data_IF_700603509035
#
_entry.id   IF_700603509035
#
_cell.length_a   1.000
_cell.length_b   1.000
_cell.length_c   1.000
_cell.angle_alpha   90.00
_cell.angle_beta   90.00
_cell.angle_gamma   90.00
#
_symmetry.space_group_name_H-M   'P 1'
#
loop_
_entity.id
_entity.type
_entity.pdbx_description
1 polymer ?
#
# COMPACT_ATOMS: atom_id res chain seq x y z
N UNK A 1 -6.65 -0.56 -3.07
CA UNK A 1 -6.70 -1.40 -3.09
C UNK A 1 -5.97 -1.62 -1.59
N UNK A 2 -5.38 -2.00 -1.81
CA UNK A 2 -4.90 -2.29 -0.70
C UNK A 2 -3.79 -1.62 -0.28
N UNK A 3 -3.83 -0.72 -0.40
CA UNK A 3 -3.10 -0.06 0.64
C UNK A 3 -3.70 0.40 2.17
N UNK A 4 -5.11 -0.84 1.97
CA UNK A 4 -5.58 -0.38 3.52
C UNK A 4 -4.53 -1.71 4.42
N UNK A 5 -3.83 -2.12 4.05
CA UNK A 5 -3.42 -3.33 5.11
C UNK A 5 -2.20 -3.05 5.74
N UNK A 6 -1.88 -1.68 5.46
CA UNK A 6 -1.22 -1.39 6.57
C UNK A 6 -1.81 -1.25 8.22
N UNK A 7 -2.92 -0.72 7.78
CA UNK A 7 -3.90 -0.63 9.29
C UNK A 7 -4.44 -1.84 10.10
N UNK A 8 -4.07 -3.01 9.40
CA UNK A 8 -4.16 -4.34 9.89
C UNK A 8 -3.46 -4.86 10.93
N UNK A 9 -2.07 -3.72 10.95
CA UNK A 9 -0.80 -4.87 11.39
C UNK A 9 -0.97 -4.89 12.74
N UNK A 10 -1.37 -3.87 12.94
CA UNK A 10 -1.55 -4.23 15.01
C UNK A 10 -2.30 -4.95 15.68
N UNK A 11 -3.04 -5.58 14.61
CA UNK A 11 -4.15 -6.55 14.85
C UNK A 11 -2.93 -7.92 15.11
N UNK A 12 -2.05 -8.21 14.71
CA UNK A 12 -1.75 -9.12 14.84
C UNK A 12 -1.29 -9.83 16.85
N UNK A 13 -0.92 -8.56 16.92
CA UNK A 13 -0.67 -8.57 18.95
C UNK A 13 -1.33 -9.71 19.39
N UNK A 14 -2.60 -9.56 18.67
CA UNK A 14 -3.74 -10.29 19.77
C UNK A 14 -3.97 -11.47 19.25
N UNK A 15 -3.09 -12.10 18.21
CA UNK A 15 -2.97 -13.62 17.91
C UNK A 15 -2.88 -14.43 18.92
N UNK A 16 -2.27 -13.80 19.74
CA UNK A 16 -1.59 -15.18 20.62
C UNK A 16 -2.67 -15.87 21.33
N UNK A 17 -2.69 -16.68 21.11
CA UNK A 17 -4.08 -17.85 21.71
C UNK A 17 -5.08 -17.65 20.86
N UNK A 18 -5.25 -17.01 19.83
CA UNK A 18 -6.19 -16.80 19.20
C UNK A 18 -5.84 -17.48 17.58
N UNK A 19 -6.85 -18.49 17.03
CA UNK A 19 -7.00 -18.68 16.00
C UNK A 19 -8.04 -18.34 14.98
N UNK A 20 -9.38 -17.22 15.73
CA UNK A 20 -10.53 -16.73 14.36
C UNK A 20 -9.87 -15.75 14.22
N UNK A 21 -10.15 -15.36 12.94
CA UNK A 21 -10.39 -13.98 12.79
C UNK A 21 -10.69 -13.04 12.95
N UNK A 22 -10.10 -12.01 13.54
CA UNK A 22 -11.13 -10.46 14.19
C UNK A 22 -11.60 -9.98 12.91
N UNK A 23 -11.06 -10.24 11.48
CA UNK A 23 -12.32 -9.16 10.57
C UNK A 23 -13.56 -9.75 10.61
N UNK A 24 -13.15 -11.04 9.87
CA UNK A 24 -14.77 -12.00 9.42
C UNK A 24 -14.94 -12.89 10.81
N UNK A 25 -14.46 -13.10 11.68
CA UNK A 25 -14.89 -13.51 13.06
C UNK A 25 -15.33 -15.41 12.61
N UNK A 26 -15.09 -15.92 10.67
CA UNK A 26 -15.44 -17.09 11.08
C UNK A 26 -14.27 -17.72 10.18
N UNK A 27 -13.82 -17.67 9.63
CA UNK A 27 -12.05 -18.32 9.68
C UNK A 27 -10.80 -18.38 10.34
N UNK A 28 -10.62 -19.07 10.39
CA UNK A 28 -9.28 -19.46 10.92
C UNK A 28 -7.76 -19.30 10.72
N UNK A 29 -6.85 -18.34 11.61
CA UNK A 29 -5.54 -17.69 11.43
C UNK A 29 -5.16 -19.07 11.28
N UNK A 30 -3.90 -19.36 10.43
CA UNK A 30 -3.50 -19.73 10.21
C UNK A 30 -1.45 -19.24 9.40
N UNK A 31 -0.66 -19.89 9.71
CA UNK A 31 0.45 -19.32 9.41
C UNK A 31 0.93 -19.71 7.74
N UNK A 32 1.44 -18.50 7.44
CA UNK A 32 1.88 -18.69 6.27
C UNK A 32 2.67 -17.34 5.86
N UNK A 33 3.42 -17.12 4.58
CA UNK A 33 4.38 -16.39 3.79
C UNK A 33 3.01 -14.80 2.75
N UNK A 34 3.20 -13.58 2.97
CA UNK A 34 2.52 -12.95 1.83
C UNK A 34 3.66 -12.62 1.01
N UNK A 35 3.32 -12.14 -0.19
CA UNK A 35 4.14 -11.45 -0.77
C UNK A 35 3.66 -9.45 -0.91
N UNK A 36 4.53 -9.01 -0.46
CA UNK A 36 4.07 -7.71 -0.06
C UNK A 36 5.32 -6.21 -1.11
N UNK A 37 3.90 -5.55 -1.23
CA UNK A 37 4.22 -4.96 -2.44
C UNK A 37 3.80 -3.16 -2.16
N UNK A 38 4.31 -2.21 -2.38
CA UNK A 38 4.18 -0.85 -1.99
C UNK A 38 3.82 0.32 -2.83
N UNK A 39 2.98 0.82 -3.37
CA UNK A 39 3.34 1.54 -5.02
C UNK A 39 3.52 0.64 -5.44
N UNK A 40 3.35 -0.52 -6.11
CA UNK A 40 4.03 -1.33 -7.16
C UNK A 40 5.63 -1.56 -7.10
N UNK A 41 6.02 -1.68 -6.08
CA UNK A 41 7.27 -1.88 -5.58
C UNK A 41 7.50 -3.34 -4.85
N UNK A 42 8.30 -4.37 -5.19
CA UNK A 42 7.90 -5.54 -4.13
C UNK A 42 9.02 -5.35 -3.37
N UNK A 43 9.02 -5.52 -2.04
CA UNK A 43 9.26 -5.34 -0.96
C UNK A 43 9.67 -7.16 -0.53
N UNK A 44 9.28 -7.77 -0.82
CA UNK A 44 9.75 -9.03 -0.52
C UNK A 44 8.63 -10.14 0.19
N UNK A 45 8.83 -11.26 0.82
CA UNK A 45 7.86 -12.31 0.81
C UNK A 45 8.04 -12.17 2.83
N UNK A 46 7.49 -12.03 3.70
CA UNK A 46 7.50 -12.01 4.87
C UNK A 46 6.18 -13.14 5.46
N UNK A 47 6.78 -13.77 6.66
CA UNK A 47 5.55 -14.32 7.60
C UNK A 47 4.22 -13.38 7.86
N UNK A 48 2.94 -14.33 7.74
CA UNK A 48 2.14 -13.73 8.00
C UNK A 48 1.40 -15.10 8.98
N UNK A 49 0.18 -14.40 9.76
CA UNK A 49 -0.81 -14.94 9.63
C UNK A 49 -2.36 -15.03 8.67
N UNK A 50 -2.70 -16.06 7.63
CA UNK A 50 -3.35 -16.00 7.15
C UNK A 50 -5.05 -16.58 6.72
N UNK A 51 -6.52 -15.62 7.26
CA UNK A 51 -7.37 -16.26 7.16
C UNK A 51 -7.98 -17.16 6.46
N UNK A 52 -8.18 -18.63 6.74
CA UNK A 52 -8.73 -19.26 5.83
C UNK A 52 -10.10 -18.84 5.16
N UNK A 53 -10.72 -17.88 5.89
CA UNK A 53 -12.15 -17.85 5.13
C UNK A 53 -12.07 -15.93 3.93
N UNK A 54 -11.71 -15.37 4.52
CA UNK A 54 -11.38 -13.96 3.91
C UNK A 54 -10.32 -13.89 3.60
N UNK A 55 -9.37 -14.33 3.66
CA UNK A 55 -8.46 -14.11 3.07
C UNK A 55 -7.27 -12.95 3.41
N UNK A 56 -7.82 -12.33 4.48
CA UNK A 56 -7.41 -10.99 5.33
C UNK A 56 -5.37 -11.92 5.88
N UNK A 57 -5.04 -11.07 5.94
CA UNK A 57 -3.17 -11.41 6.25
C UNK A 57 -2.94 -10.24 7.77
N UNK A 58 -2.26 -10.60 8.91
CA UNK A 58 -1.86 -9.91 9.78
C UNK A 58 -0.50 -10.02 10.15
N UNK A 59 0.38 -9.25 10.51
CA UNK A 59 1.88 -9.52 10.38
C UNK A 59 1.84 -9.04 12.14
N UNK A 60 3.59 -9.36 12.49
CA UNK A 60 3.37 -9.12 13.55
C UNK A 60 4.27 -8.15 14.06
N UNK A 61 4.27 -7.22 15.08
CA UNK A 61 5.03 -5.95 15.20
C UNK A 61 6.51 -5.78 14.31
N UNK A 62 7.36 -7.01 14.69
CA UNK A 62 8.18 -7.37 14.08
C UNK A 62 8.77 -6.96 12.94
N UNK A 63 7.67 -7.97 12.12
CA UNK A 63 7.95 -8.21 10.70
C UNK A 63 7.13 -6.63 9.96
N UNK A 64 6.19 -6.04 10.67
CA UNK A 64 5.82 -4.74 10.03
C UNK A 64 6.74 -3.64 10.40
N UNK A 65 7.68 -3.40 11.42
CA UNK A 65 8.92 -3.04 11.02
C UNK A 65 9.88 -2.90 10.03
N UNK A 66 10.19 -4.33 9.78
CA UNK A 66 11.29 -5.09 8.56
C UNK A 66 10.15 -4.05 7.32
N UNK A 67 9.08 -4.32 7.53
CA UNK A 67 8.53 -4.16 5.66
C UNK A 67 8.92 -2.21 5.78
N UNK A 68 8.41 -1.59 6.45
CA UNK A 68 8.58 -0.76 6.81
C UNK A 68 9.89 0.39 6.62
N UNK A 69 10.84 -0.30 7.49
CA UNK A 69 12.76 -0.44 7.02
C UNK A 69 13.06 -0.64 5.24
N UNK A 70 12.14 -1.55 4.84
CA UNK A 70 12.89 -1.95 3.49
C UNK A 70 11.78 -1.02 2.42
N UNK A 71 10.99 -0.12 2.89
CA UNK A 71 10.31 0.40 2.14
C UNK A 71 10.87 2.11 2.57
N UNK A 72 11.17 2.17 3.32
CA UNK A 72 12.47 3.40 3.72
C UNK A 72 13.45 3.35 3.06
N UNK A 73 14.06 2.01 2.83
CA UNK A 73 15.37 2.20 2.06
C UNK A 73 15.04 2.50 1.04
N UNK A 74 14.06 1.79 -0.32
CA UNK A 74 13.80 2.22 -1.41
C UNK A 74 13.28 3.33 -1.77
N UNK A 75 12.82 4.20 -0.53
CA UNK A 75 12.40 5.62 -0.78
C UNK A 75 11.33 5.74 -1.32
N UNK A 76 10.48 4.86 -0.58
CA UNK A 76 8.80 4.55 -1.09
C UNK A 76 7.77 5.12 0.23
N UNK A 77 8.20 5.09 1.69
CA UNK A 77 7.72 5.62 2.64
C UNK A 77 7.64 6.35 2.58
N UNK A 78 5.65 6.43 2.71
CA UNK A 78 5.38 8.18 2.65
C UNK A 78 5.00 8.55 1.94
N UNK A 79 5.31 7.88 0.31
CA UNK A 79 5.04 8.94 -0.94
C UNK A 79 4.04 9.34 -1.39
N UNK A 80 2.70 8.34 -0.57
CA UNK A 80 1.17 8.61 -0.72
C UNK A 80 0.82 9.99 -0.29
N UNK A 81 0.23 10.78 -0.50
CA UNK A 81 -0.20 11.87 -0.55
C UNK A 81 -1.57 12.51 -1.06
N UNK A 82 -2.14 13.75 0.05
CA UNK A 82 -3.45 13.38 -0.47
C UNK A 82 -3.04 14.86 -1.19
N UNK A 83 -4.24 15.24 -2.20
CA UNK A 83 -3.97 16.77 -3.08
C UNK A 83 -5.48 16.56 -3.17
N UNK A 84 -5.47 18.19 -3.60
CA UNK A 84 -6.70 18.53 -4.35
C UNK A 84 -6.49 18.71 -5.59
N UNK A 85 -8.67 18.29 -6.05
CA UNK A 85 -8.33 18.63 -7.72
C UNK A 85 -9.32 19.56 -7.34
N UNK A 86 -8.34 20.76 -8.56
CA UNK A 86 -8.24 22.02 -8.56
C UNK A 86 -8.97 22.55 -10.01
N UNK A 87 -9.86 23.32 -10.52
CA UNK A 87 -10.26 23.99 -11.87
C UNK A 87 -9.52 24.74 -12.55
N UNK A 88 -8.82 24.35 -13.57
CA UNK A 88 -7.86 25.38 -14.50
C UNK A 88 -8.71 25.85 -15.62
N UNK A 89 -9.47 26.95 -15.60
CA UNK A 89 -9.87 26.92 -17.16
C UNK A 89 -10.89 26.43 -17.54
N UNK A 90 -10.71 24.92 -17.94
CA UNK A 90 -12.26 24.35 -18.28
C UNK A 90 -12.11 22.66 -18.03
N UNK A 91 -10.64 22.84 -17.31
CA UNK A 91 -10.61 21.92 -17.08
C UNK A 91 -10.02 21.28 -15.75
N UNK A 92 -9.82 20.20 -15.17
CA UNK A 92 -9.17 19.71 -13.72
C UNK A 92 -8.11 19.63 -13.83
N UNK A 93 -7.59 20.06 -12.61
CA UNK A 93 -6.24 20.08 -12.51
C UNK A 93 -5.52 19.18 -10.65
N UNK A 94 -4.47 18.29 -11.00
CA UNK A 94 -4.14 18.36 -9.40
C UNK A 94 -2.54 18.15 -9.75
N UNK A 95 -2.10 18.89 -8.96
CA UNK A 95 -0.74 19.19 -8.12
C UNK A 95 0.03 17.65 -7.82
N UNK A 96 1.36 17.46 -8.53
CA UNK A 96 2.32 16.30 -8.56
C UNK A 96 2.95 16.87 -7.19
N UNK A 97 2.92 15.70 -5.80
CA UNK A 97 3.65 16.40 -4.83
C UNK A 97 5.36 16.34 -5.47
N UNK A 98 5.90 17.27 -4.87
CA UNK A 98 7.67 17.47 -5.26
C UNK A 98 8.16 16.00 -4.79
N UNK A 99 7.77 14.93 -4.13
CA UNK A 99 8.50 13.83 -3.63
C UNK A 99 7.96 12.75 -5.03
N UNK A 100 7.18 12.60 -5.32
CA UNK A 100 6.32 11.99 -6.32
C UNK A 100 7.02 12.04 -7.60
N UNK A 101 7.51 13.36 -8.06
CA UNK A 101 8.29 13.97 -9.02
C UNK A 101 9.32 13.86 -8.81
N UNK A 102 10.01 13.94 -7.76
CA UNK A 102 11.24 13.31 -7.67
C UNK A 102 11.87 11.79 -8.11
N UNK A 103 10.83 10.95 -7.36
CA UNK A 103 11.30 9.43 -7.19
C UNK A 103 10.86 8.74 -8.71
N UNK A 104 9.64 9.61 -9.83
CA UNK A 104 9.56 9.45 -11.05
C UNK A 104 10.46 9.85 -11.88
N UNK A 105 11.56 11.03 -11.51
CA UNK A 105 12.41 11.80 -12.26
C UNK A 105 11.53 12.53 -13.23
N UNK A 106 10.31 12.97 -13.00
CA UNK A 106 9.03 13.79 -13.77
C UNK A 106 10.03 15.33 -14.00
N UNK A 107 10.20 15.68 -15.27
CA UNK A 107 10.49 16.40 -15.56
C UNK A 107 9.71 17.86 -16.39
N UNK A 108 9.86 18.90 -16.22
CA UNK A 108 9.02 19.68 -17.15
C UNK A 108 9.17 19.58 -18.39
N UNK A 109 7.80 19.49 -19.44
CA UNK A 109 8.02 19.08 -21.04
C UNK A 109 7.93 17.87 -20.82
N UNK A 110 8.15 16.50 -20.25
CA UNK A 110 7.59 15.35 -20.63
C UNK A 110 6.51 14.78 -21.25
N UNK A 111 6.41 14.37 -21.95
CA UNK A 111 4.77 13.80 -22.16
C UNK A 111 4.86 12.75 -21.17
N UNK A 112 3.24 12.66 -20.78
CA UNK A 112 2.81 11.49 -19.78
C UNK A 112 1.24 11.17 -20.97
N UNK A 113 0.60 9.93 -20.73
CA UNK A 113 -0.48 9.67 -21.35
C UNK A 113 -1.13 9.01 -19.69
N UNK A 114 -2.64 9.72 -20.44
CA UNK A 114 -3.68 9.29 -18.70
C UNK A 114 -4.50 8.95 -19.08
N UNK A 115 -5.02 7.80 -18.18
CA UNK A 115 -6.28 6.96 -18.86
C UNK A 115 -6.95 6.53 -17.63
N UNK A 116 -8.30 6.11 -17.24
CA UNK A 116 -8.49 5.51 -16.48
C UNK A 116 -8.06 4.20 -15.80
N UNK A 117 -8.30 3.50 -14.47
CA UNK A 117 -8.10 1.95 -14.66
C UNK A 117 -9.24 2.03 -13.61
N UNK A 118 -10.06 1.31 -13.83
CA UNK A 118 -10.80 0.97 -12.90
C UNK A 118 -11.88 2.13 -12.41
N UNK A 119 -11.49 2.69 -10.72
CA UNK A 119 -11.51 4.20 -10.47
C UNK A 119 -10.40 4.70 -10.14
N UNK A 120 -9.37 4.34 -10.61
CA UNK A 120 -8.36 5.32 -10.42
C UNK A 120 -8.22 5.76 -11.73
N UNK A 121 -7.30 6.96 -11.39
CA UNK A 121 -6.56 7.74 -12.71
C UNK A 121 -5.13 7.12 -12.60
N UNK A 122 -4.57 7.29 -13.63
CA UNK A 122 -3.15 6.63 -14.02
C UNK A 122 -2.64 7.78 -14.91
N UNK A 123 -1.31 7.97 -14.58
CA UNK A 123 -0.15 8.81 -15.77
C UNK A 123 0.78 8.11 -15.59
N UNK A 124 0.93 8.21 -17.04
CA UNK A 124 2.28 6.99 -17.22
C UNK A 124 3.08 8.21 -17.93
N UNK A 125 4.35 7.99 -17.18
CA UNK A 125 5.36 8.74 -17.87
C UNK A 125 6.55 8.52 -18.78
#
# INVERSE_FOLDING_TARGET
>A
MKHKKSERFFSAQKSKGFLTCPICEKGILKKGKIKETMFGIYLGEFPAEICSKCGESFTDQETTRKIEEIAKEKGIWGLGKQTKITKTGNSLAVRIPKEIAVFLKLEEGKEAYIHPENKKLVIET
#
